data_IF_918575939884
#
_entry.id   IF_918575939884
#
_cell.length_a   1.000
_cell.length_b   1.000
_cell.length_c   1.000
_cell.angle_alpha   90.00
_cell.angle_beta   90.00
_cell.angle_gamma   90.00
#
_symmetry.space_group_name_H-M   'P 1'
#
loop_
_entity.id
_entity.type
_entity.pdbx_description
1 polymer ?
#
# COMPACT_ATOMS: atom_id res chain seq x y z
N UNK A 1 -15.16 24.33 -2.42
CA UNK A 1 -13.56 23.56 -2.51
C UNK A 1 -13.88 22.16 -1.65
N UNK A 2 -14.01 20.99 -2.55
CA UNK A 2 -13.91 19.96 -1.90
C UNK A 2 -12.57 19.45 -1.88
N UNK A 3 -11.69 19.67 -0.75
CA UNK A 3 -10.40 18.95 -0.87
C UNK A 3 -10.31 17.63 -0.39
N UNK A 4 -10.66 16.80 -1.72
CA UNK A 4 -10.62 15.10 -1.75
C UNK A 4 -9.32 14.48 -0.20
N UNK A 5 -9.16 14.32 0.53
CA UNK A 5 -8.87 14.13 2.19
C UNK A 5 -7.45 12.75 1.14
N UNK A 6 -6.79 13.06 0.51
CA UNK A 6 -5.66 11.77 0.20
C UNK A 6 -5.55 11.21 1.93
N UNK A 7 -6.40 9.89 1.42
CA UNK A 7 -5.69 9.24 3.14
C UNK A 7 -4.63 9.19 2.13
N UNK A 8 -3.65 8.71 3.44
CA UNK A 8 -2.73 7.67 3.83
C UNK A 8 -2.92 6.95 4.89
N UNK A 9 -2.53 5.83 4.63
CA UNK A 9 -2.55 4.86 5.48
C UNK A 9 -0.45 4.00 5.45
N UNK A 10 -0.48 3.75 6.69
CA UNK A 10 0.38 2.12 6.67
C UNK A 10 -0.31 1.19 6.51
N UNK A 11 0.55 0.70 5.03
CA UNK A 11 0.34 -1.14 4.38
C UNK A 11 1.25 -1.52 5.42
N UNK A 12 0.39 -2.94 6.18
CA UNK A 12 1.14 -4.16 6.83
C UNK A 12 -0.21 -5.07 7.24
N UNK A 13 0.83 -6.10 7.58
CA UNK A 13 -0.06 -7.57 7.98
C UNK A 13 0.45 -8.05 6.47
N UNK A 14 2.05 -7.79 5.78
CA UNK A 14 1.92 -8.33 4.87
C UNK A 14 3.28 -9.78 5.38
N UNK A 15 2.87 -10.99 4.95
CA UNK A 15 3.70 -11.71 5.63
C UNK A 15 3.89 -12.89 4.13
N UNK A 16 3.53 -13.14 3.31
CA UNK A 16 4.70 -13.32 2.44
C UNK A 16 5.90 -13.26 2.21
N UNK A 17 6.67 -14.28 2.25
CA UNK A 17 8.11 -13.60 1.82
C UNK A 17 8.26 -13.13 0.57
N UNK A 18 7.38 -13.50 -0.57
CA UNK A 18 7.99 -12.85 -2.11
C UNK A 18 7.33 -11.26 -2.09
N UNK A 19 6.10 -11.36 -1.53
CA UNK A 19 5.53 -9.64 -1.55
C UNK A 19 6.55 -8.70 -0.84
N UNK A 20 7.02 -9.11 0.87
CA UNK A 20 8.46 -8.83 1.67
C UNK A 20 9.48 -8.63 0.71
N UNK A 21 10.01 -9.17 -0.18
CA UNK A 21 11.12 -8.83 -1.05
C UNK A 21 10.58 -8.04 -2.05
N UNK A 22 9.09 -7.98 -2.45
CA UNK A 22 8.75 -7.02 -3.63
C UNK A 22 9.36 -5.89 -2.79
N UNK A 23 8.11 -5.66 -1.62
CA UNK A 23 8.01 -4.31 -0.87
C UNK A 23 9.32 -3.28 -0.03
N UNK A 24 10.38 -4.60 -0.19
CA UNK A 24 11.82 -3.68 0.71
C UNK A 24 12.26 -3.07 -0.76
N UNK A 25 12.14 -3.24 -2.09
CA UNK A 25 12.84 -2.75 -3.17
C UNK A 25 11.81 -1.35 -3.53
N UNK A 26 10.56 -0.90 -2.81
CA UNK A 26 9.62 -0.29 -3.16
C UNK A 26 10.59 1.05 -2.90
N UNK A 27 10.31 2.15 -3.39
CA UNK A 27 10.27 3.53 -3.12
C UNK A 27 9.35 4.36 -3.39
N UNK A 28 9.50 6.26 -2.35
CA UNK A 28 8.76 7.21 -2.66
C UNK A 28 8.51 7.16 -4.33
N UNK A 29 6.90 7.57 -4.23
CA UNK A 29 6.51 7.66 -5.58
C UNK A 29 6.39 6.61 -6.89
N UNK A 30 6.69 5.09 -6.00
CA UNK A 30 5.95 4.02 -7.26
C UNK A 30 4.43 3.61 -6.93
N UNK A 31 3.70 3.44 -7.57
CA UNK A 31 2.62 2.65 -8.08
C UNK A 31 2.05 1.42 -7.29
N UNK A 32 1.57 1.58 -6.55
CA UNK A 32 0.75 -0.53 -6.09
C UNK A 32 -0.58 -0.17 -6.79
N UNK A 33 -1.32 -1.39 -7.43
CA UNK A 33 -2.12 -1.79 -7.49
C UNK A 33 -3.06 -2.68 -6.13
N UNK A 34 -3.61 -2.31 -5.85
CA UNK A 34 -4.31 -2.57 -4.87
C UNK A 34 -5.69 -3.53 -5.35
N UNK A 35 -6.10 -4.67 -4.68
CA UNK A 35 -7.09 -5.75 -5.34
C UNK A 35 -7.43 -5.97 -3.60
N UNK A 36 -9.31 -5.38 -3.85
CA UNK A 36 -9.92 -6.21 -2.71
C UNK A 36 -10.15 -7.39 -3.11
N UNK A 37 -9.65 -8.57 -2.28
CA UNK A 37 -10.22 -9.90 -1.92
C UNK A 37 -11.70 -10.46 -1.57
N UNK A 38 -12.59 -9.30 -2.38
CA UNK A 38 -13.83 -9.93 -2.04
C UNK A 38 -14.55 -11.12 -2.63
N UNK A 39 -15.79 -11.01 -2.90
CA UNK A 39 -16.81 -11.68 -3.81
C UNK A 39 -16.52 -11.14 -5.37
N UNK A 40 -16.24 -9.99 -5.69
CA UNK A 40 -16.46 -9.37 -7.39
C UNK A 40 -14.90 -8.87 -6.99
N UNK A 41 -14.04 -9.82 -7.93
CA UNK A 41 -12.47 -9.52 -8.37
C UNK A 41 -12.26 -8.02 -9.15
N UNK A 42 -12.56 -6.79 -8.65
CA UNK A 42 -11.78 -5.72 -8.83
C UNK A 42 -11.07 -5.09 -8.70
N UNK A 43 -10.19 -5.01 -9.58
CA UNK A 43 -8.64 -3.78 -9.47
C UNK A 43 -9.21 -2.32 -8.63
N UNK A 44 -9.39 -2.20 -7.27
CA UNK A 44 -10.01 -1.48 -7.08
C UNK A 44 -9.45 -0.33 -7.27
N UNK A 45 -8.04 0.11 -7.43
CA UNK A 45 -7.10 1.22 -7.30
C UNK A 45 -5.84 1.32 -7.58
N UNK A 46 -5.52 2.71 -7.59
CA UNK A 46 -3.97 2.94 -7.53
C UNK A 46 -3.54 3.24 -6.31
N UNK A 47 -2.76 2.92 -5.45
CA UNK A 47 -2.12 3.63 -4.03
C UNK A 47 -0.44 3.94 -4.78
N UNK A 48 -0.15 5.06 -3.96
CA UNK A 48 1.16 5.48 -4.26
C UNK A 48 1.85 4.94 -3.12
N UNK A 49 3.74 4.85 -2.96
CA UNK A 49 4.07 4.93 -1.66
C UNK A 49 4.71 6.07 -1.44
N UNK A 50 4.80 6.22 0.00
CA UNK A 50 5.13 8.00 0.09
C UNK A 50 6.26 7.92 1.18
N UNK A 51 6.64 6.90 1.60
CA UNK A 51 7.86 6.26 2.57
C UNK A 51 8.57 5.02 1.82
N UNK A 52 9.67 5.03 2.68
CA UNK A 52 10.76 3.80 2.54
C UNK A 52 10.20 2.47 3.51
N UNK A 53 10.39 1.77 3.29
CA UNK A 53 9.94 0.30 3.67
C UNK A 53 10.84 0.78 4.99
N UNK A 54 10.42 0.32 6.62
CA UNK A 54 10.42 0.36 8.07
C UNK A 54 9.96 -0.95 8.79
N UNK A 55 10.85 -1.10 9.73
CA UNK A 55 10.24 -2.63 10.50
C UNK A 55 8.60 -1.96 10.84
N UNK A 56 7.81 -2.59 10.82
CA UNK A 56 6.35 -3.20 11.46
C UNK A 56 6.37 -2.71 12.96
N UNK A 57 5.77 -1.50 13.17
CA UNK A 57 6.17 -1.19 15.08
C UNK A 57 4.97 -2.21 15.57
N UNK A 58 4.07 -2.88 14.83
CA UNK A 58 2.92 -3.92 15.16
C UNK A 58 3.48 -5.24 14.95
N UNK A 59 4.88 -5.39 14.53
CA UNK A 59 5.07 -6.78 15.13
C UNK A 59 6.38 -6.84 15.92
N UNK A 60 6.78 -8.12 16.93
CA UNK A 60 8.09 -8.11 17.20
C UNK A 60 9.44 -8.44 16.41
N UNK A 61 8.89 -9.05 15.17
CA UNK A 61 9.92 -9.24 14.40
C UNK A 61 10.33 -8.64 13.01
N UNK A 62 11.16 -7.75 13.82
CA UNK A 62 12.20 -6.82 12.24
C UNK A 62 11.35 -7.20 10.78
N UNK A 63 11.71 -8.53 10.75
CA UNK A 63 11.45 -9.05 9.25
C UNK A 63 9.96 -8.72 8.31
N UNK A 64 9.40 -8.23 9.29
CA UNK A 64 8.12 -8.01 8.70
C UNK A 64 8.48 -6.04 8.58
N UNK A 65 7.58 -5.79 7.72
CA UNK A 65 8.08 -4.25 7.45
C UNK A 65 6.90 -3.81 6.66
N UNK A 66 6.59 -2.99 6.86
CA UNK A 66 5.55 -1.68 6.13
C UNK A 66 5.84 -0.31 5.57
N UNK A 67 4.98 0.15 4.34
CA UNK A 67 5.54 1.31 3.81
C UNK A 67 3.75 2.10 4.20
N UNK A 68 4.17 3.31 4.10
CA UNK A 68 3.05 4.53 4.44
C UNK A 68 2.83 4.12 2.53
N UNK A 69 1.78 4.45 2.31
CA UNK A 69 1.11 4.40 1.05
C UNK A 69 -0.36 5.56 1.14
N UNK A 70 -0.77 6.43 -0.10
CA UNK A 70 -1.59 7.10 -0.37
C UNK A 70 -2.21 6.82 -1.17
N UNK A 71 -3.75 6.86 -1.16
CA UNK A 71 -4.91 6.50 -2.35
C UNK A 71 -5.09 8.07 -3.09
N UNK A 72 -4.44 7.19 -4.67
CA UNK A 72 -4.94 8.16 -5.82
C UNK A 72 -6.55 7.47 -5.80
N UNK A 73 -7.79 8.57 -5.36
CA UNK A 73 -9.08 8.56 -6.19
C UNK A 73 -8.86 8.63 -7.12
N UNK A 74 -8.58 8.18 -8.11
CA UNK A 74 -8.45 8.14 -9.56
C UNK A 74 -10.37 7.77 -9.99
N UNK A 75 -10.71 8.55 -10.59
CA UNK A 75 -12.31 8.35 -10.49
C UNK A 75 -12.63 7.85 -11.82
N UNK A 76 -11.81 7.76 -12.98
CA UNK A 76 -11.46 7.38 -13.85
C UNK A 76 -11.44 5.27 -14.36
N UNK A 77 -11.53 4.79 -13.68
CA UNK A 77 -11.34 3.16 -13.40
C UNK A 77 -12.84 3.13 -13.87
N UNK A 78 -13.08 2.91 -15.09
CA UNK A 78 -14.94 2.67 -15.77
C UNK A 78 -15.34 1.12 -14.58
#
# INVERSE_FOLDING_TARGET
MALQKDKTTMWDGVHNNLALKHMRSMKKGDQIMYYHTGDERQAVGVMTVTSKPYPNPKEDNERFIAIDVKFKNDSRIP
#
